data_IF_688727984753
#
_entry.id   IF_688727984753
#
_cell.length_a   1.000
_cell.length_b   1.000
_cell.length_c   1.000
_cell.angle_alpha   90.00
_cell.angle_beta   90.00
_cell.angle_gamma   90.00
#
_symmetry.space_group_name_H-M   'P 1'
#
loop_
_entity.id
_entity.type
_entity.pdbx_description
1 polymer ?
#
# COMPACT_ATOMS: atom_id res chain seq x y z
N UNK A 1 -1.03 -20.38 -15.52
CA UNK A 1 0.42 -19.68 -14.96
C UNK A 1 1.61 -19.41 -16.01
N UNK A 2 2.34 -18.67 -16.51
CA UNK A 2 3.19 -18.88 -17.00
C UNK A 2 4.76 -18.76 -16.07
N UNK A 3 5.31 -19.30 -15.80
CA UNK A 3 6.98 -19.00 -14.70
C UNK A 3 7.26 -17.51 -15.24
N UNK A 4 7.91 -16.72 -14.14
CA UNK A 4 8.57 -15.27 -14.97
C UNK A 4 9.66 -16.08 -13.93
N UNK A 5 10.49 -15.55 -14.28
CA UNK A 5 12.29 -15.90 -13.93
C UNK A 5 12.95 -14.59 -14.32
N UNK A 6 13.40 -14.10 -13.04
CA UNK A 6 14.17 -12.71 -13.08
C UNK A 6 15.44 -13.26 -12.38
N UNK A 7 16.59 -12.73 -12.71
CA UNK A 7 18.27 -12.97 -11.97
C UNK A 7 17.98 -11.79 -11.22
N UNK A 8 18.10 -12.35 -9.75
CA UNK A 8 18.65 -10.85 -8.90
C UNK A 8 19.35 -11.56 -7.82
N UNK A 9 20.22 -10.36 -7.61
CA UNK A 9 21.26 -10.68 -6.24
C UNK A 9 20.75 -11.23 -5.14
N UNK A 10 21.65 -12.19 -4.21
CA UNK A 10 20.80 -13.16 -3.84
C UNK A 10 20.74 -12.48 -1.96
N UNK A 11 21.45 -11.52 -2.25
CA UNK A 11 21.56 -10.73 -0.70
C UNK A 11 20.01 -9.50 -1.18
N UNK A 12 20.03 -9.43 -1.94
CA UNK A 12 18.74 -8.31 -2.16
C UNK A 12 17.32 -8.88 -2.01
N UNK A 13 17.46 -10.46 -2.59
CA UNK A 13 16.57 -11.40 -2.45
C UNK A 13 16.24 -11.82 -1.08
N UNK A 14 17.38 -11.78 -0.05
CA UNK A 14 17.34 -12.37 1.18
C UNK A 14 16.55 -11.00 2.16
N UNK A 15 16.98 -9.93 1.77
CA UNK A 15 16.63 -9.06 2.67
C UNK A 15 15.12 -8.47 2.42
N UNK A 16 15.06 -8.49 1.05
CA UNK A 16 13.36 -8.49 0.34
C UNK A 16 11.85 -9.48 0.84
N UNK A 17 12.92 -10.79 0.76
CA UNK A 17 12.03 -11.61 1.65
C UNK A 17 11.27 -11.30 2.80
N UNK A 18 12.59 -11.41 3.17
CA UNK A 18 12.47 -10.91 5.24
C UNK A 18 11.42 -10.32 5.49
N UNK A 19 11.97 -9.02 4.80
CA UNK A 19 10.74 -8.14 5.00
C UNK A 19 9.48 -8.65 4.72
N UNK A 20 8.99 -9.27 3.43
CA UNK A 20 7.85 -9.53 2.70
C UNK A 20 6.76 -10.77 3.78
N UNK A 21 8.33 -11.05 5.12
CA UNK A 21 7.80 -12.07 5.72
C UNK A 21 7.31 -11.77 7.48
N UNK A 22 8.00 -10.09 7.43
CA UNK A 22 8.29 -9.88 8.78
C UNK A 22 6.25 -8.84 8.71
N UNK A 23 6.08 -8.57 7.29
CA UNK A 23 4.73 -7.84 7.45
C UNK A 23 3.61 -8.47 7.38
N UNK A 24 4.01 -10.10 6.82
CA UNK A 24 2.88 -10.73 6.68
C UNK A 24 2.36 -10.55 4.63
N UNK A 25 3.69 -9.98 3.91
CA UNK A 25 3.08 -9.74 2.35
C UNK A 25 3.15 -10.63 1.84
N UNK A 26 2.78 -11.20 0.64
CA UNK A 26 2.60 -12.33 -0.43
C UNK A 26 3.82 -11.30 -1.20
N UNK A 27 5.35 -12.60 -1.36
CA UNK A 27 6.36 -11.79 -1.93
C UNK A 27 6.15 -11.08 -3.63
N UNK A 28 5.26 -12.22 -4.31
CA UNK A 28 4.43 -12.18 -5.76
C UNK A 28 3.98 -11.29 -6.01
N UNK A 29 3.05 -10.77 -4.69
CA UNK A 29 2.39 -9.46 -5.12
C UNK A 29 2.81 -8.42 -5.22
N UNK A 30 3.79 -8.24 -3.74
CA UNK A 30 4.80 -7.47 -3.91
C UNK A 30 5.65 -6.69 -4.92
N UNK A 31 6.20 -7.80 -5.93
CA UNK A 31 6.98 -7.74 -6.97
C UNK A 31 5.93 -7.62 -8.32
N UNK A 32 4.76 -7.75 -7.92
CA UNK A 32 3.35 -7.75 -9.32
C UNK A 32 2.99 -5.65 -8.66
N UNK A 33 3.11 -5.76 -7.98
CA UNK A 33 2.89 -3.99 -7.37
C UNK A 33 4.06 -2.78 -7.56
N UNK A 34 4.89 -3.48 -7.25
CA UNK A 34 6.25 -2.64 -7.64
C UNK A 34 6.18 -2.90 -9.39
N UNK A 35 5.82 -3.78 -10.04
CA UNK A 35 6.22 -3.40 -11.82
C UNK A 35 4.65 -2.39 -11.98
N UNK A 36 3.39 -2.62 -11.42
CA UNK A 36 2.30 -2.47 -11.72
C UNK A 36 3.07 -0.23 -11.38
N UNK A 37 3.67 0.21 -10.23
CA UNK A 37 3.98 1.68 -9.74
C UNK A 37 5.32 2.48 -10.82
N UNK A 38 5.85 0.98 -11.80
CA UNK A 38 6.86 1.73 -12.43
C UNK A 38 6.34 2.01 -13.95
N UNK A 39 5.49 1.15 -14.52
CA UNK A 39 4.61 1.41 -15.69
C UNK A 39 3.27 2.56 -15.59
N UNK A 40 2.89 2.99 -14.42
CA UNK A 40 1.59 3.69 -14.17
C UNK A 40 2.13 4.83 -14.13
N UNK A 41 2.32 6.08 -14.80
CA UNK A 41 3.31 6.99 -15.61
C UNK A 41 2.71 7.97 -14.21
N UNK A 42 1.98 7.84 -13.42
CA UNK A 42 1.51 8.74 -12.08
C UNK A 42 0.08 7.60 -11.22
N UNK A 43 0.68 7.29 -10.19
CA UNK A 43 -0.64 6.45 -9.72
C UNK A 43 -1.42 7.67 -9.68
N UNK A 44 -2.41 7.52 -10.43
CA UNK A 44 -3.88 8.33 -10.49
C UNK A 44 -4.66 7.49 -9.62
N UNK A 45 -4.20 8.00 -8.33
CA UNK A 45 -5.43 7.76 -7.15
C UNK A 45 -6.62 7.00 -7.27
N UNK A 46 -6.87 6.08 -7.05
CA UNK A 46 -7.79 5.30 -7.74
C UNK A 46 -8.93 6.14 -7.45
N UNK A 47 -10.07 6.03 -8.60
CA UNK A 47 -11.45 7.00 -8.74
C UNK A 47 -11.91 7.56 -7.36
N UNK A 48 -11.85 5.72 -6.73
CA UNK A 48 -12.58 5.61 -5.28
C UNK A 48 -11.82 6.18 -4.16
N UNK A 49 -10.47 6.35 -3.89
CA UNK A 49 -10.04 7.30 -3.25
C UNK A 49 -10.00 8.49 -3.21
N UNK A 50 -10.22 9.13 -4.57
CA UNK A 50 -10.21 10.62 -4.48
C UNK A 50 -11.61 10.56 -4.75
N UNK A 51 -12.68 10.39 -4.46
CA UNK A 51 -13.65 10.29 -3.97
C UNK A 51 -14.39 10.03 -2.76
N UNK A 52 -13.64 9.20 -1.71
CA UNK A 52 -13.76 9.24 -0.51
C UNK A 52 -12.62 10.51 0.56
N UNK A 53 -12.32 10.57 -0.60
CA UNK A 53 -11.44 12.14 0.31
C UNK A 53 -12.01 13.31 0.14
N UNK A 54 -12.42 13.40 -1.22
CA UNK A 54 -13.55 14.73 -1.34
C UNK A 54 -14.41 14.74 -0.44
N UNK A 55 -15.40 13.29 0.37
CA UNK A 55 -16.19 13.30 0.80
C UNK A 55 -16.02 13.66 2.24
N UNK A 56 -14.95 13.41 2.69
CA UNK A 56 -13.84 13.76 4.03
C UNK A 56 -13.81 14.69 3.80
N UNK A 57 -12.90 15.90 2.89
CA UNK A 57 -13.11 16.95 2.68
C UNK A 57 -14.24 17.97 3.19
N UNK A 58 -15.17 17.43 2.25
CA UNK A 58 -16.62 17.96 2.61
C UNK A 58 -17.20 18.28 3.93
N UNK A 59 -16.56 16.86 5.01
CA UNK A 59 -17.13 16.76 5.85
C UNK A 59 -17.03 18.00 7.44
N UNK A 60 -18.27 17.94 8.18
CA UNK A 60 -18.08 18.72 9.12
C UNK A 60 -17.26 18.13 10.58
N UNK A 61 -16.07 18.68 10.34
CA UNK A 61 -14.94 17.86 11.46
C UNK A 61 -15.09 18.61 12.86
N UNK A 62 -15.16 18.02 14.14
CA UNK A 62 -15.10 18.56 15.52
C UNK A 62 -13.77 18.11 16.06
N UNK A 63 -13.13 19.30 16.71
CA UNK A 63 -12.22 19.21 16.95
C UNK A 63 -11.91 18.27 18.19
N UNK A 64 -11.12 16.61 18.33
CA UNK A 64 -10.99 15.92 19.57
C UNK A 64 -9.81 16.25 19.57
N UNK A 65 -9.64 16.19 21.42
CA UNK A 65 -8.62 16.14 22.15
C UNK A 65 -7.90 14.69 22.14
N UNK A 66 -8.74 14.01 22.17
CA UNK A 66 -9.06 12.58 22.50
C UNK A 66 -9.79 11.54 22.24
N UNK A 67 -9.22 10.40 21.03
CA UNK A 67 -10.17 9.92 20.57
C UNK A 67 -10.71 8.58 21.42
N UNK A 68 -9.77 8.75 22.16
CA UNK A 68 -10.09 7.59 23.51
C UNK A 68 -11.35 8.13 24.06
N UNK A 69 -11.54 9.20 24.47
CA UNK A 69 -12.11 10.25 25.69
C UNK A 69 -13.52 9.89 24.74
N UNK A 70 -13.16 10.34 23.52
CA UNK A 70 -14.79 10.93 22.65
C UNK A 70 -15.17 9.61 21.97
N UNK A 71 -14.85 8.37 21.53
CA UNK A 71 -15.31 7.29 21.05
C UNK A 71 -14.78 5.83 21.75
N UNK A 72 -14.16 6.20 22.81
CA UNK A 72 -14.13 4.35 23.57
C UNK A 72 -12.68 3.54 23.04
N UNK A 73 -12.20 4.15 22.59
CA UNK A 73 -10.78 3.13 21.63
C UNK A 73 -9.50 3.09 22.57
#
# INVERSE_FOLDING_TARGET
MTLKTFDVQEEIYNKFSHFCTEHKISMGRQIELFMESMIETEPEAKREYLEKLEEIRKGKFIKVKSFAEQYGL
#
